data_IF_153894827419
#
_entry.id   IF_153894827419
#
_cell.length_a   1.000
_cell.length_b   1.000
_cell.length_c   1.000
_cell.angle_alpha   90.00
_cell.angle_beta   90.00
_cell.angle_gamma   90.00
#
_symmetry.space_group_name_H-M   'P 1'
#
loop_
_entity.id
_entity.type
_entity.pdbx_description
1 polymer ?
#
# COMPACT_ATOMS: atom_id res chain seq x y z
N UNK A 1 13.92 -13.01 -9.84
CA UNK A 1 13.54 -13.12 -8.74
C UNK A 1 12.69 -12.16 -8.05
N UNK A 2 11.30 -11.98 -7.93
CA UNK A 2 10.17 -11.10 -7.85
C UNK A 2 10.66 -10.22 -6.54
N UNK A 3 11.26 -9.17 -6.61
CA UNK A 3 11.24 -7.75 -5.52
C UNK A 3 9.65 -7.54 -4.96
N UNK A 4 8.67 -8.14 -5.47
CA UNK A 4 7.71 -7.18 -4.89
C UNK A 4 6.69 -8.47 -4.37
N UNK A 5 6.17 -8.35 -3.19
CA UNK A 5 4.48 -8.98 -2.80
C UNK A 5 3.65 -9.53 -3.69
N UNK A 6 2.83 -10.26 -3.80
CA UNK A 6 1.82 -10.14 -4.77
C UNK A 6 0.64 -9.32 -4.38
N UNK A 7 -0.08 -8.61 -5.35
CA UNK A 7 -1.34 -8.06 -5.13
C UNK A 7 -2.20 -8.89 -4.29
N UNK A 8 -2.83 -7.90 -3.21
CA UNK A 8 -3.52 -8.91 -2.40
C UNK A 8 -3.05 -9.25 -1.36
N UNK A 9 -1.95 -9.20 -0.96
CA UNK A 9 -1.13 -9.07 -0.01
C UNK A 9 -1.54 -8.49 1.49
N UNK A 10 -1.78 -8.85 2.74
CA UNK A 10 -2.02 -8.23 3.83
C UNK A 10 -0.78 -8.19 4.53
N UNK A 11 -0.38 -6.88 4.94
CA UNK A 11 1.03 -6.33 6.27
C UNK A 11 0.62 -6.06 6.83
N UNK A 12 1.20 -5.97 7.98
CA UNK A 12 1.64 -5.14 8.74
C UNK A 12 2.59 -3.75 8.92
N UNK A 13 2.68 -2.99 8.75
CA UNK A 13 3.75 -2.05 8.74
C UNK A 13 4.45 -2.33 10.09
N UNK A 14 5.73 -2.11 10.34
CA UNK A 14 6.33 -1.46 11.42
C UNK A 14 6.09 -0.47 12.52
N UNK A 15 5.62 -0.60 13.48
CA UNK A 15 4.42 0.15 15.07
C UNK A 15 3.23 0.38 14.72
N UNK A 16 2.92 -0.37 12.81
CA UNK A 16 1.38 -0.08 12.78
C UNK A 16 0.80 -0.84 13.49
N UNK A 17 -0.87 -0.84 13.69
CA UNK A 17 -1.82 -1.72 14.52
C UNK A 17 -2.59 -1.57 13.19
N UNK A 18 -3.24 -1.13 12.47
CA UNK A 18 -3.84 -1.65 10.89
C UNK A 18 -3.27 -2.64 10.34
N UNK A 19 -3.97 -3.76 9.73
CA UNK A 19 -3.56 -4.73 8.80
C UNK A 19 -4.04 -3.91 7.53
N UNK A 20 -3.07 -3.77 6.26
CA UNK A 20 -3.11 -3.12 4.97
C UNK A 20 -3.17 -4.36 4.07
N UNK A 21 -3.68 -4.48 2.92
CA UNK A 21 -3.84 -5.03 1.84
C UNK A 21 -2.99 -4.25 0.48
N UNK A 22 -2.44 -4.74 -0.10
CA UNK A 22 -1.56 -4.15 -0.88
C UNK A 22 -2.21 -4.43 -2.41
N UNK A 23 -2.74 -3.37 -3.10
CA UNK A 23 -3.77 -3.35 -3.96
C UNK A 23 -3.00 -2.64 -5.61
N UNK A 24 -1.73 -1.92 -5.28
CA UNK A 24 -0.83 -1.75 -6.59
C UNK A 24 0.66 -1.46 -6.32
N UNK A 25 1.33 -1.32 -7.07
CA UNK A 25 2.95 -1.11 -7.25
C UNK A 25 3.79 -0.06 -7.81
N UNK A 26 4.04 0.30 -7.50
CA UNK A 26 4.86 1.22 -8.12
C UNK A 26 3.91 2.55 -8.68
N UNK A 27 3.08 2.72 -7.04
CA UNK A 27 2.59 3.96 -7.28
C UNK A 27 2.96 5.54 -7.31
N UNK A 28 2.99 6.13 -8.18
CA UNK A 28 3.41 7.41 -8.40
C UNK A 28 2.06 8.44 -7.43
N UNK A 29 3.09 9.37 -6.36
CA UNK A 29 1.76 10.14 -5.77
C UNK A 29 1.83 11.47 -6.85
N UNK A 30 0.14 11.59 -6.92
CA UNK A 30 -0.06 12.76 -8.27
C UNK A 30 0.79 14.14 -7.30
N UNK A 31 0.55 14.42 -6.25
CA UNK A 31 1.10 15.59 -5.45
C UNK A 31 2.45 15.64 -5.22
N UNK A 32 3.44 15.03 -5.02
CA UNK A 32 4.80 14.93 -4.49
C UNK A 32 5.01 14.51 -5.78
N UNK A 33 5.39 13.62 -6.67
CA UNK A 33 5.69 12.97 -7.94
C UNK A 33 6.72 11.74 -8.01
N UNK A 34 6.29 11.61 -6.33
CA UNK A 34 7.67 10.37 -5.67
C UNK A 34 7.00 8.86 -6.31
N UNK A 35 7.51 8.09 -6.79
CA UNK A 35 7.59 6.62 -6.48
C UNK A 35 7.89 6.24 -5.33
N UNK A 36 6.65 4.98 -4.98
CA UNK A 36 6.50 4.79 -3.75
C UNK A 36 6.38 2.67 -4.37
N UNK A 37 7.05 2.12 -3.92
CA UNK A 37 6.82 0.72 -3.82
C UNK A 37 5.56 -0.16 -4.29
N UNK A 38 4.74 0.87 -3.26
CA UNK A 38 3.21 -0.38 -2.41
C UNK A 38 1.95 0.96 -2.35
N UNK A 39 0.79 0.78 -2.80
CA UNK A 39 -0.19 1.20 -2.19
C UNK A 39 -1.31 0.32 -2.07
N UNK A 40 -1.39 0.59 -0.37
CA UNK A 40 -2.54 -0.11 0.12
C UNK A 40 -3.55 0.30 1.20
N UNK A 41 -4.79 -0.56 0.92
CA UNK A 41 -5.86 0.19 1.66
C UNK A 41 -5.56 -0.37 3.16
N UNK A 42 -6.97 -0.47 3.94
CA UNK A 42 -6.96 -0.70 5.29
C UNK A 42 -8.16 -2.40 5.03
N UNK A 43 -7.40 -3.18 5.52
CA UNK A 43 -8.28 -4.47 5.45
C UNK A 43 -8.95 -4.87 6.55
N UNK A 44 -10.21 -5.60 6.44
CA UNK A 44 -10.53 -5.59 5.50
C UNK A 44 -12.13 -4.58 4.56
N UNK A 45 -11.50 -3.65 5.09
CA UNK A 45 -12.39 -2.50 5.15
C UNK A 45 -12.38 -2.40 3.58
N UNK A 46 -11.36 -2.06 2.59
CA UNK A 46 -11.41 -1.80 1.27
C UNK A 46 -10.95 -0.49 1.16
N UNK A 47 -10.98 -0.38 -0.41
CA UNK A 47 -10.44 0.86 -0.81
C UNK A 47 -11.55 1.67 -1.09
N UNK A 48 -11.95 2.69 -0.20
CA UNK A 48 -13.21 3.77 0.19
C UNK A 48 -12.63 5.11 -0.31
N UNK A 49 -11.73 5.32 -0.13
CA UNK A 49 -10.88 6.69 -0.33
C UNK A 49 -9.77 6.89 -0.48
N UNK A 50 -9.07 7.65 -1.90
CA UNK A 50 -8.37 8.56 -1.72
C UNK A 50 -7.07 8.38 -0.73
N UNK A 51 -7.65 8.82 0.52
CA UNK A 51 -7.49 9.82 1.49
C UNK A 51 -6.86 8.47 2.81
N UNK A 52 -7.68 7.42 2.80
CA UNK A 52 -7.31 5.75 3.25
C UNK A 52 -6.15 5.33 2.16
N UNK A 53 -5.50 5.84 1.38
CA UNK A 53 -4.78 4.81 0.78
C UNK A 53 -3.11 5.16 1.69
N UNK A 54 -2.35 3.92 1.87
CA UNK A 54 -1.30 3.84 2.56
C UNK A 54 -0.17 3.76 1.53
N UNK A 55 0.93 4.81 0.72
CA UNK A 55 1.59 4.82 0.63
C UNK A 55 3.11 4.13 1.17
N UNK A 56 3.96 2.84 0.93
CA UNK A 56 5.18 2.76 1.39
C UNK A 56 6.19 1.67 0.43
N UNK A 57 7.43 1.85 1.11
CA UNK A 57 8.66 1.02 0.19
C UNK A 57 9.07 -0.07 1.00
N UNK A 58 9.49 -1.00 0.37
CA UNK A 58 10.13 -2.39 1.00
C UNK A 58 11.56 -2.68 0.33
#
# INVERSE_FOLDING_TARGET
>A
MEKYLPIGSIVLLKGGQKKLMIYGRKQIDSGTKKEWDYVACIYPEGNIDLKYNYLFCY
#
